data_IF_185820381435
#
_entry.id   IF_185820381435
#
_cell.length_a   1.000
_cell.length_b   1.000
_cell.length_c   1.000
_cell.angle_alpha   90.00
_cell.angle_beta   90.00
_cell.angle_gamma   90.00
#
_symmetry.space_group_name_H-M   'P 1'
#
loop_
_entity.id
_entity.type
_entity.pdbx_description
1 polymer ?
#
# COMPACT_ATOMS: atom_id res chain seq x y z
N UNK A 1 8.83 20.28 13.82
CA UNK A 1 8.68 18.93 14.35
C UNK A 1 9.72 17.50 14.04
N UNK A 2 10.13 17.27 14.45
CA UNK A 2 11.05 16.26 14.19
C UNK A 2 11.30 15.52 13.34
N UNK A 3 11.97 15.39 12.07
CA UNK A 3 12.36 14.92 10.84
C UNK A 3 11.27 12.98 10.82
N UNK A 4 11.93 12.19 11.86
CA UNK A 4 11.83 11.26 12.53
C UNK A 4 10.37 10.91 12.59
N UNK A 5 9.65 11.71 13.47
CA UNK A 5 8.00 11.45 13.83
C UNK A 5 7.33 12.00 12.80
N UNK A 6 6.99 13.13 11.37
CA UNK A 6 7.13 13.40 10.47
C UNK A 6 6.59 11.84 9.72
N UNK A 7 7.99 11.35 9.25
CA UNK A 7 8.06 9.95 8.35
C UNK A 7 7.56 9.03 9.08
N UNK A 8 7.16 8.84 10.39
CA UNK A 8 6.45 7.74 11.10
C UNK A 8 5.22 7.75 11.12
N UNK A 9 4.60 9.36 11.23
CA UNK A 9 2.78 9.75 10.88
C UNK A 9 2.73 9.58 9.37
N UNK A 10 3.76 10.05 8.44
CA UNK A 10 3.30 9.94 6.93
C UNK A 10 3.07 8.01 6.92
N UNK A 11 4.10 7.45 7.23
CA UNK A 11 3.84 5.84 7.18
C UNK A 11 2.59 4.88 7.70
N UNK A 12 2.17 6.08 9.04
CA UNK A 12 0.90 5.36 9.51
C UNK A 12 -0.16 5.54 8.53
N UNK A 13 -0.09 6.79 7.94
CA UNK A 13 -1.30 7.46 7.00
C UNK A 13 -1.80 6.74 5.81
N UNK A 14 -0.27 6.13 5.38
CA UNK A 14 -0.40 4.70 4.27
C UNK A 14 -1.68 3.47 4.73
N UNK A 15 -1.56 4.00 5.81
CA UNK A 15 -2.64 2.43 6.19
C UNK A 15 -3.92 2.84 6.45
N UNK A 16 -4.15 4.06 6.81
CA UNK A 16 -5.52 4.77 7.05
C UNK A 16 -6.26 5.02 5.65
N UNK A 17 -5.20 5.60 4.10
CA UNK A 17 -5.81 6.08 2.98
C UNK A 17 -6.26 5.13 2.45
N UNK A 18 -7.63 5.11 2.03
CA UNK A 18 -8.44 4.13 1.01
C UNK A 18 -7.31 3.54 -0.58
N UNK A 19 -6.39 2.95 -0.53
CA UNK A 19 -6.28 2.20 -1.68
C UNK A 19 -6.93 2.14 -2.94
N UNK A 20 -7.75 1.85 -2.84
CA UNK A 20 -8.63 1.88 -4.03
C UNK A 20 -9.84 1.52 -3.71
N UNK A 21 -11.14 2.49 -4.68
CA UNK A 21 -12.82 2.33 -4.44
C UNK A 21 -13.23 1.00 -6.01
N UNK A 22 -13.85 0.48 -5.91
CA UNK A 22 -14.55 -0.53 -6.70
C UNK A 22 -15.52 -0.86 -7.01
N UNK A 23 -16.15 -1.09 -8.09
CA UNK A 23 -17.53 -1.78 -8.41
C UNK A 23 -17.24 -3.32 -8.56
N UNK A 24 -18.62 -4.05 -7.86
CA UNK A 24 -18.19 -5.42 -8.80
C UNK A 24 -19.19 -5.50 -9.55
N UNK A 25 -18.67 -6.36 -10.57
CA UNK A 25 -19.17 -6.43 -12.12
C UNK A 25 -21.07 -6.77 -12.14
N UNK A 26 -21.00 -5.37 -13.17
CA UNK A 26 -22.63 -5.59 -13.30
C UNK A 26 -23.61 -4.72 -12.40
N UNK A 27 -22.62 -3.96 -11.59
CA UNK A 27 -22.89 -3.06 -10.29
C UNK A 27 -23.46 -3.94 -9.29
N UNK A 28 -23.41 -5.33 -8.76
CA UNK A 28 -23.29 -6.05 -8.46
C UNK A 28 -23.47 -5.94 -6.38
N UNK A 29 -22.20 -4.59 -6.32
CA UNK A 29 -21.84 -3.86 -5.47
C UNK A 29 -21.00 -3.38 -5.44
N UNK A 30 -20.84 -2.73 -4.46
CA UNK A 30 -19.39 -1.58 -4.23
C UNK A 30 -18.66 -1.73 -3.20
N UNK A 31 -16.97 -1.25 -3.61
CA UNK A 31 -16.33 -1.57 -2.07
C UNK A 31 -15.29 -0.55 -1.92
N UNK A 32 -14.68 -0.49 -0.63
CA UNK A 32 -13.31 0.43 -0.93
C UNK A 32 -12.33 -0.80 0.11
N UNK A 33 -11.18 -0.80 -0.77
CA UNK A 33 -9.73 -1.57 0.01
C UNK A 33 -8.59 -0.38 0.29
N UNK A 34 -7.96 -0.92 1.77
CA UNK A 34 -7.33 -0.57 2.13
C UNK A 34 -6.34 -1.57 2.22
N UNK A 35 -4.92 -1.31 2.90
CA UNK A 35 -4.23 -1.65 2.86
C UNK A 35 -4.10 -2.95 3.54
N UNK A 36 -4.90 -3.02 4.62
CA UNK A 36 -5.11 -4.39 5.52
C UNK A 36 -6.18 -5.16 5.51
N UNK A 37 -7.47 -4.70 5.01
CA UNK A 37 -8.81 -5.04 4.74
C UNK A 37 -9.05 -4.13 3.26
N UNK A 38 -10.60 -5.13 3.22
CA UNK A 38 -11.89 -4.06 2.57
C UNK A 38 -12.91 -4.37 2.76
N UNK A 39 -13.29 -3.32 2.91
CA UNK A 39 -15.33 -3.17 3.53
C UNK A 39 -16.09 -3.29 1.86
N UNK A 40 -16.49 -4.41 1.39
CA UNK A 40 -17.91 -4.32 0.46
C UNK A 40 -19.62 -3.76 0.87
N UNK A 41 -20.30 -3.79 0.07
CA UNK A 41 -21.97 -3.55 0.09
C UNK A 41 -21.77 -4.22 -1.36
N UNK A 42 -22.84 -4.78 -1.41
CA UNK A 42 -23.26 -6.10 -2.36
C UNK A 42 -24.78 -6.00 -1.39
N UNK A 43 -25.76 -6.56 -2.54
CA UNK A 43 -27.70 -6.63 -2.54
C UNK A 43 -27.26 -7.80 -1.03
N UNK A 44 -26.53 -9.17 -1.43
CA UNK A 44 -26.36 -10.05 -0.01
C UNK A 44 -25.75 -9.60 1.19
N UNK A 45 -25.76 -8.09 1.56
CA UNK A 45 -25.88 -7.15 3.04
C UNK A 45 -24.10 -6.80 2.56
N UNK A 46 -23.60 -6.42 3.99
CA UNK A 46 -22.28 -5.90 3.95
C UNK A 46 -21.47 -6.72 4.66
N UNK A 47 -20.04 -6.76 4.49
CA UNK A 47 -18.77 -7.54 4.70
C UNK A 47 -17.86 -6.79 5.05
N UNK A 48 -16.89 -6.97 5.94
CA UNK A 48 -15.25 -6.07 6.00
C UNK A 48 -14.84 -7.30 6.05
N UNK A 49 -13.29 -7.36 5.30
CA UNK A 49 -12.54 -8.71 4.93
C UNK A 49 -10.98 -8.31 4.90
N UNK A 50 -10.56 -8.77 6.24
CA UNK A 50 -9.13 -9.15 6.18
C UNK A 50 -8.34 -9.50 5.03
N UNK A 51 -7.27 -9.28 4.74
CA UNK A 51 -6.53 -10.04 3.83
C UNK A 51 -6.04 -11.37 4.37
N UNK A 52 -5.62 -11.43 5.73
CA UNK A 52 -5.38 -12.91 6.21
C UNK A 52 -6.80 -13.92 6.12
N UNK A 53 -7.75 -13.26 5.94
CA UNK A 53 -8.98 -14.30 5.38
C UNK A 53 -9.22 -14.34 3.24
N UNK A 54 -8.76 -13.15 2.79
CA UNK A 54 -8.51 -14.02 1.31
C UNK A 54 -7.32 -14.59 1.18
N UNK A 55 -6.40 -14.70 1.80
CA UNK A 55 -5.24 -15.53 1.50
C UNK A 55 -5.70 -16.89 2.12
N UNK A 56 -6.39 -16.98 2.85
CA UNK A 56 -7.01 -18.30 3.22
C UNK A 56 -7.60 -18.90 2.55
N UNK A 57 -8.91 -17.99 1.14
CA UNK A 57 -9.39 -18.34 0.41
C UNK A 57 -8.89 -18.95 -0.86
N UNK A 58 -7.70 -18.09 -0.98
CA UNK A 58 -6.69 -18.40 -1.90
C UNK A 58 -6.20 -19.40 -1.71
N UNK A 59 -5.29 -20.10 -0.42
CA UNK A 59 -4.49 -21.23 -0.22
C UNK A 59 -5.79 -22.57 -0.35
N UNK A 60 -6.84 -22.22 0.31
CA UNK A 60 -7.89 -23.32 0.14
C UNK A 60 -8.67 -23.66 -1.56
N UNK A 61 -7.80 -22.80 -2.07
CA UNK A 61 -8.76 -22.97 -3.79
C UNK A 61 -9.77 -22.65 -3.88
N UNK A 62 -10.36 -21.53 -3.09
CA UNK A 62 -11.83 -21.48 -3.56
C UNK A 62 -11.63 -20.11 -4.18
N UNK A 63 -11.01 -19.39 -4.33
CA UNK A 63 -10.01 -18.30 -4.89
C UNK A 63 -9.33 -18.81 -6.45
N UNK A 64 -9.56 -18.50 -7.29
CA UNK A 64 -8.57 -18.96 -7.88
C UNK A 64 -8.39 -17.94 -9.93
N UNK A 65 -7.67 -17.85 -10.24
CA UNK A 65 -7.38 -17.44 -11.75
C UNK A 65 -6.96 -16.06 -11.26
N UNK A 66 -7.24 -14.81 -11.90
CA UNK A 66 -6.80 -13.17 -12.05
C UNK A 66 -7.23 -12.78 -10.45
N UNK A 67 -8.22 -13.38 -9.99
CA UNK A 67 -8.77 -12.70 -8.22
C UNK A 67 -7.21 -13.53 -7.56
N UNK A 68 -7.19 -14.85 -7.41
CA UNK A 68 -5.65 -15.47 -6.43
C UNK A 68 -4.64 -14.57 -6.49
N UNK A 69 -4.45 -14.22 -8.14
CA UNK A 69 -2.95 -13.64 -8.15
C UNK A 69 -3.48 -12.25 -7.61
N UNK A 70 -4.25 -11.40 -7.90
CA UNK A 70 -4.23 -9.94 -7.42
C UNK A 70 -4.27 -9.62 -5.65
N UNK A 71 -4.85 -11.05 -5.23
CA UNK A 71 -5.08 -11.26 -3.93
C UNK A 71 -3.32 -11.28 -2.85
N UNK A 72 -2.42 -12.72 -4.31
CA UNK A 72 -1.12 -12.79 -3.71
C UNK A 72 -0.42 -11.03 -3.77
N UNK A 73 -0.67 -10.68 -5.23
CA UNK A 73 -0.39 -9.35 -5.24
C UNK A 73 -0.33 -8.20 -3.95
N UNK A 74 -1.28 -8.37 -3.37
CA UNK A 74 -2.15 -7.34 -2.33
C UNK A 74 -1.45 -7.72 -1.27
N UNK A 75 -1.47 -9.09 -0.61
CA UNK A 75 -0.51 -9.75 0.25
C UNK A 75 1.33 -9.32 0.69
N UNK A 76 1.90 -9.76 -1.01
CA UNK A 76 3.22 -9.03 -0.73
C UNK A 76 3.11 -7.29 -0.33
N UNK A 77 2.16 -6.30 -1.31
CA UNK A 77 2.26 -5.28 -1.16
C UNK A 77 2.11 -4.67 1.05
N UNK A 78 0.95 -5.78 1.16
CA UNK A 78 1.12 -5.55 2.87
C UNK A 78 2.35 -5.75 3.61
N UNK A 79 2.72 -6.77 3.26
CA UNK A 79 4.45 -7.01 3.98
C UNK A 79 5.52 -6.18 3.59
N UNK A 80 5.47 -5.84 2.17
CA UNK A 80 6.17 -4.38 2.25
C UNK A 80 5.60 -3.67 3.25
N UNK A 81 4.78 -2.51 3.19
CA UNK A 81 4.52 -1.76 3.99
C UNK A 81 4.46 -2.19 5.61
N UNK A 82 4.51 -3.19 6.27
CA UNK A 82 4.95 -3.79 7.33
C UNK A 82 6.33 -3.35 7.22
N UNK A 83 6.91 -3.83 6.48
CA UNK A 83 8.54 -4.27 6.81
C UNK A 83 9.00 -2.40 6.48
N UNK A 84 8.36 -1.54 5.81
CA UNK A 84 8.98 0.33 5.99
C UNK A 84 8.79 0.36 7.04
N UNK A 85 7.20 0.03 7.76
CA UNK A 85 6.77 0.80 8.76
C UNK A 85 7.56 0.52 10.18
N UNK A 86 8.66 -0.77 10.14
CA UNK A 86 9.53 -1.61 11.31
C UNK A 86 10.48 -0.93 10.83
N UNK A 87 11.07 -0.15 9.79
CA UNK A 87 12.45 0.53 9.47
C UNK A 87 11.90 1.71 10.08
N UNK A 88 10.95 2.35 9.65
CA UNK A 88 10.67 4.02 10.21
C UNK A 88 10.51 4.17 11.77
N UNK A 89 10.49 3.17 11.91
CA UNK A 89 9.99 2.87 13.95
C UNK A 89 11.57 2.97 14.16
N UNK A 90 12.44 1.78 13.74
CA UNK A 90 13.42 1.55 13.86
C UNK A 90 14.16 2.60 13.75
N UNK A 91 14.43 3.40 12.54
CA UNK A 91 15.10 4.72 12.39
C UNK A 91 14.39 5.74 13.79
N UNK A 92 13.43 5.71 13.97
CA UNK A 92 12.80 6.74 15.07
C UNK A 92 13.74 6.59 16.42
N UNK A 93 14.22 5.27 16.37
CA UNK A 93 14.59 4.92 17.87
C UNK A 93 16.11 5.34 17.79
N UNK A 94 16.61 4.98 16.83
CA UNK A 94 18.29 5.02 16.54
C UNK A 94 18.47 6.39 16.27
N UNK A 95 17.68 7.12 15.75
CA UNK A 95 17.82 8.37 14.94
C UNK A 95 18.49 8.29 13.54
N UNK A 96 18.79 7.34 12.89
CA UNK A 96 19.44 6.73 12.29
C UNK A 96 18.47 7.02 10.53
N UNK A 97 19.21 8.13 9.88
CA UNK A 97 18.37 8.12 8.42
C UNK A 97 18.43 7.49 7.34
N UNK A 98 19.56 6.36 6.93
CA UNK A 98 19.41 5.64 6.45
C UNK A 98 18.41 4.79 6.07
N UNK A 99 17.87 4.48 7.24
CA UNK A 99 16.89 3.73 7.59
C UNK A 99 15.67 4.06 6.91
N UNK A 100 15.09 5.20 6.84
CA UNK A 100 13.87 6.43 6.54
C UNK A 100 14.24 5.82 4.85
N UNK A 101 15.66 5.95 4.17
CA UNK A 101 15.58 5.82 2.85
C UNK A 101 15.34 4.62 2.43
N UNK A 102 15.84 3.67 2.99
CA UNK A 102 15.51 2.13 3.14
C UNK A 102 13.71 2.03 3.04
N UNK A 103 13.27 2.72 4.03
CA UNK A 103 11.92 2.36 4.92
C UNK A 103 11.04 2.99 3.47
N UNK A 104 11.38 4.18 2.56
CA UNK A 104 10.93 5.24 1.72
C UNK A 104 10.76 3.89 0.22
N UNK A 105 11.88 3.78 0.13
CA UNK A 105 12.29 2.50 -1.10
C UNK A 105 10.72 1.39 -0.93
N UNK A 106 10.75 0.80 0.24
CA UNK A 106 9.66 -0.26 0.54
C UNK A 106 8.44 -0.02 0.47
N UNK A 107 7.90 1.20 0.80
CA UNK A 107 6.83 2.30 0.50
C UNK A 107 6.24 2.48 -0.94
N UNK A 108 7.35 2.73 -1.47
CA UNK A 108 6.93 2.76 -3.20
C UNK A 108 6.78 1.75 -3.81
N UNK A 109 7.98 0.30 -3.27
CA UNK A 109 7.37 -0.96 -4.07
C UNK A 109 6.28 -1.55 -3.79
N UNK A 110 5.80 -1.41 -2.35
CA UNK A 110 4.54 -1.40 -2.15
C UNK A 110 3.41 -1.12 -3.09
N UNK A 111 3.43 0.60 -2.86
CA UNK A 111 2.60 1.03 -3.89
C UNK A 111 2.37 0.46 -4.97
N UNK A 112 3.65 0.45 -5.43
CA UNK A 112 3.61 -0.43 -7.08
C UNK A 112 3.11 -1.56 -7.39
N UNK A 113 3.59 -2.49 -6.33
CA UNK A 113 2.76 -3.90 -5.99
C UNK A 113 1.27 -4.00 -6.03
N UNK A 114 0.87 -3.04 -4.99
CA UNK A 114 -0.56 -3.15 -4.97
C UNK A 114 -1.11 -2.52 -6.47
N UNK A 115 -0.83 -1.24 -7.02
CA UNK A 115 -1.13 -0.98 -8.15
C UNK A 115 -1.45 -2.07 -9.40
N UNK A 116 -0.01 -2.80 -9.45
CA UNK A 116 -0.46 -4.10 -10.24
C UNK A 116 -1.00 -5.22 -9.65
N UNK A 117 -1.52 -5.61 -8.29
CA UNK A 117 -2.59 -6.23 -7.82
C UNK A 117 -4.01 -5.38 -8.53
N UNK A 118 -4.03 -4.27 -8.85
CA UNK A 118 -5.35 -3.79 -8.96
C UNK A 118 -5.74 -3.91 -10.89
N UNK A 119 -4.60 -3.54 -11.11
CA UNK A 119 -4.67 -4.02 -12.91
C UNK A 119 -4.44 -5.51 -13.21
N UNK A 120 -3.87 -6.11 -12.31
CA UNK A 120 -4.35 -7.68 -12.48
C UNK A 120 -5.63 -8.00 -12.33
N UNK A 121 -6.27 -7.65 -11.25
CA UNK A 121 -8.02 -7.74 -11.32
C UNK A 121 -9.19 -6.90 -12.48
N UNK A 122 -8.57 -5.68 -12.33
CA UNK A 122 -9.57 -5.25 -13.18
C UNK A 122 -8.68 -4.98 -14.39
N UNK A 123 -7.51 -5.31 -15.34
CA UNK A 123 -7.03 -5.12 -16.62
C UNK A 123 -6.48 -3.80 -16.86
N UNK A 124 -5.83 -3.42 -17.86
CA UNK A 124 -4.89 -2.08 -17.89
C UNK A 124 -6.05 -0.71 -17.82
N UNK A 125 -7.58 -0.94 -18.66
CA UNK A 125 -8.44 0.43 -18.84
C UNK A 125 -9.31 0.46 -17.00
N UNK A 126 -9.00 -0.81 -16.16
CA UNK A 126 -9.47 -0.86 -14.87
C UNK A 126 -10.90 -1.15 -14.72
N UNK A 127 -11.63 -1.82 -15.89
CA UNK A 127 -12.64 -2.15 -16.47
C UNK A 127 -12.60 -3.37 -16.96
N UNK A 128 -13.16 -4.52 -16.00
CA UNK A 128 -13.08 -6.03 -16.86
C UNK A 128 -14.79 -6.04 -16.78
N UNK A 129 -14.87 -7.65 -16.99
CA UNK A 129 -16.54 -8.24 -15.96
C UNK A 129 -15.84 -8.39 -15.15
N UNK A 130 -14.56 -8.53 -13.96
CA UNK A 130 -14.73 -8.79 -12.66
C UNK A 130 -15.76 -7.10 -11.88
N UNK A 131 -15.76 -6.11 -12.81
CA UNK A 131 -16.42 -4.65 -12.72
C UNK A 131 -14.99 -3.58 -12.85
N UNK A 132 -15.16 -2.24 -12.09
CA UNK A 132 -14.53 -1.47 -12.15
C UNK A 132 -13.49 -0.92 -11.05
N UNK A 133 -12.45 -0.28 -11.04
CA UNK A 133 -11.68 -0.08 -10.19
C UNK A 133 -11.52 1.32 -10.06
N UNK A 134 -11.09 2.58 -9.34
CA UNK A 134 -10.57 3.28 -9.12
C UNK A 134 -9.06 3.26 -7.89
N UNK A 135 -8.28 3.53 -8.49
CA UNK A 135 -7.13 3.36 -7.44
C UNK A 135 -6.70 5.17 -6.75
N UNK A 136 -7.50 5.51 -6.25
CA UNK A 136 -7.53 6.63 -5.15
C UNK A 136 -6.15 6.67 -4.56
N UNK A 137 -5.85 5.79 -3.80
CA UNK A 137 -4.59 6.09 -2.78
C UNK A 137 -3.58 5.69 -3.27
N UNK A 138 -2.90 5.24 -4.38
CA UNK A 138 -1.98 5.12 -5.18
C UNK A 138 -0.97 6.01 -5.30
N UNK A 139 -1.15 7.45 -5.90
CA UNK A 139 -0.54 8.35 -6.17
C UNK A 139 0.06 9.04 -4.76
N UNK A 140 -1.23 8.82 -3.76
CA UNK A 140 -0.88 9.48 -2.52
C UNK A 140 0.13 8.85 -2.07
N UNK A 141 -0.10 7.03 -2.19
CA UNK A 141 1.01 6.50 -0.89
C UNK A 141 2.69 6.66 -1.94
N UNK A 142 2.77 6.97 -3.14
CA UNK A 142 3.78 7.12 -3.90
C UNK A 142 4.26 8.32 -3.48
N UNK A 143 3.67 9.35 -3.51
CA UNK A 143 4.09 11.28 -3.13
C UNK A 143 4.54 10.47 -1.66
N UNK A 144 4.12 10.01 -0.90
CA UNK A 144 4.27 10.12 0.41
C UNK A 144 5.53 9.37 0.44
N UNK A 145 6.12 8.11 -0.28
CA UNK A 145 7.53 7.24 -0.02
C UNK A 145 8.19 8.17 -1.19
N UNK A 146 8.23 9.32 -1.91
CA UNK A 146 9.10 9.77 -2.56
C UNK A 146 9.60 11.00 -2.15
N UNK A 147 8.40 11.75 -0.84
CA UNK A 147 8.59 12.93 -0.22
C UNK A 147 9.77 12.09 1.19
N UNK A 148 9.47 10.91 1.67
CA UNK A 148 10.41 10.57 3.09
C UNK A 148 11.72 10.45 2.07
N UNK A 149 11.83 9.83 0.76
CA UNK A 149 13.40 9.65 -0.12
C UNK A 149 14.07 10.55 0.08
N UNK A 150 13.61 12.24 -0.33
CA UNK A 150 13.94 13.29 -0.75
C UNK A 150 14.45 13.98 0.54
N UNK A 151 13.91 13.88 1.50
CA UNK A 151 13.59 14.41 2.93
C UNK A 151 15.09 13.77 3.67
N UNK A 152 15.21 12.27 2.64
CA UNK A 152 16.96 11.31 3.62
C UNK A 152 18.05 12.36 2.71
N UNK A 153 17.84 12.49 1.33
CA UNK A 153 18.94 12.78 0.41
C UNK A 153 19.48 13.94 0.90
N UNK A 154 18.44 15.44 1.13
CA UNK A 154 19.10 16.36 1.52
C UNK A 154 20.31 16.54 2.60
N UNK A 155 20.07 15.75 4.01
CA UNK A 155 20.47 15.44 5.28
C UNK A 155 21.64 14.62 4.73
N UNK A 156 22.06 13.87 3.62
CA UNK A 156 23.19 13.35 3.84
C UNK A 156 24.44 14.23 2.67
N UNK A 157 23.80 15.07 2.50
CA UNK A 157 24.47 15.80 1.70
C UNK A 157 24.79 17.36 2.15
N UNK A 158 24.30 17.54 2.97
CA UNK A 158 24.52 18.59 4.56
C UNK A 158 25.82 17.97 5.29
N UNK A 159 25.79 17.33 5.63
CA UNK A 159 26.78 16.28 6.60
C UNK A 159 28.37 16.00 5.34
N UNK A 160 27.79 15.84 4.55
CA UNK A 160 29.21 15.74 3.63
C UNK A 160 29.92 17.05 3.58
N UNK A 161 29.54 18.29 3.61
CA UNK A 161 29.48 19.79 3.03
C UNK A 161 30.37 20.82 4.55
N UNK A 162 30.50 19.67 5.65
CA UNK A 162 31.39 19.75 6.65
C UNK A 162 32.67 20.85 6.13
N UNK A 163 33.18 22.20 6.86
CA UNK A 163 33.77 23.43 6.73
C UNK A 163 35.19 22.36 6.30
N UNK A 164 35.53 22.87 5.65
CA UNK A 164 36.84 22.86 4.80
C UNK A 164 38.25 24.04 6.06
#
# INVERSE_FOLDING_TARGET
MNKFKISLLLQCLVFLIPVNIYVIGDWLGTGVQWVLFRYQQTYLGNSLILITREITFVLSGTIGGRSAISITLWAIGVLLFIIATSLVILANVNKDFPLIKKASFFTIAGGIIIAVSILSQYGFLLNSPSGFALPVGIPIILIIGWWMYQETDNETEDDNSGPE
#
